data_IF_077420934833
#
_entry.id   IF_077420934833
#
_cell.length_a   1.000
_cell.length_b   1.000
_cell.length_c   1.000
_cell.angle_alpha   90.00
_cell.angle_beta   90.00
_cell.angle_gamma   90.00
#
_symmetry.space_group_name_H-M   'P 1'
#
loop_
_entity.id
_entity.type
_entity.pdbx_description
1 polymer ?
#
# COMPACT_ATOMS: atom_id res chain seq x y z
N UNK A 1 23.13 14.70 3.38
CA UNK A 1 22.60 13.23 2.78
C UNK A 1 22.47 13.98 1.47
N UNK A 2 22.82 13.15 0.39
CA UNK A 2 22.25 13.64 -1.03
C UNK A 2 21.34 12.67 -1.12
N UNK A 3 19.78 12.85 -1.20
CA UNK A 3 18.94 11.66 -1.52
C UNK A 3 18.24 11.93 -3.31
N UNK A 4 18.14 10.76 -3.90
CA UNK A 4 17.14 11.10 -4.88
C UNK A 4 16.31 11.77 -4.88
N UNK A 5 16.02 12.83 -5.70
CA UNK A 5 15.38 13.74 -5.65
C UNK A 5 13.72 13.42 -6.03
N UNK A 6 13.81 12.78 -7.05
CA UNK A 6 12.41 12.57 -7.40
C UNK A 6 11.62 11.43 -6.14
N UNK A 7 12.21 10.90 -5.39
CA UNK A 7 11.46 10.14 -3.85
C UNK A 7 11.18 11.49 -3.34
N UNK A 8 11.83 12.54 -3.12
CA UNK A 8 11.97 14.09 -1.98
C UNK A 8 10.85 14.49 -2.65
N UNK A 9 10.73 14.92 -4.25
CA UNK A 9 9.40 15.82 -4.57
C UNK A 9 8.20 14.44 -4.23
N UNK A 10 8.24 12.81 -4.40
CA UNK A 10 7.00 12.34 -4.23
C UNK A 10 6.48 12.62 -2.65
N UNK A 11 7.33 12.37 -1.73
CA UNK A 11 6.53 12.37 -0.78
C UNK A 11 6.86 13.88 -0.14
N UNK A 12 7.36 15.46 -0.61
CA UNK A 12 6.42 16.37 -0.81
C UNK A 12 5.36 16.77 -1.27
N UNK A 13 4.90 16.48 -2.57
CA UNK A 13 4.00 16.49 -3.23
C UNK A 13 2.60 15.92 -1.99
N UNK A 14 3.07 14.51 -1.26
CA UNK A 14 1.89 13.74 -0.63
C UNK A 14 2.06 14.57 0.94
N UNK A 15 2.80 14.91 1.50
CA UNK A 15 2.62 15.52 2.69
C UNK A 15 2.06 17.34 2.38
N UNK A 16 1.99 18.17 1.32
CA UNK A 16 2.10 19.12 1.01
C UNK A 16 3.22 19.82 1.87
N UNK A 17 4.38 19.37 2.27
CA UNK A 17 5.36 20.02 3.27
C UNK A 17 6.67 19.66 2.81
N UNK A 18 7.26 20.13 2.15
CA UNK A 18 8.64 19.43 1.97
C UNK A 18 9.79 19.05 3.26
N UNK A 19 9.86 19.40 4.56
CA UNK A 19 10.69 19.93 5.66
C UNK A 19 9.66 18.04 6.23
N UNK A 20 8.67 17.69 6.13
CA UNK A 20 8.20 16.47 6.42
C UNK A 20 8.91 15.52 5.51
N UNK A 21 8.86 16.01 4.41
CA UNK A 21 9.33 14.97 3.19
C UNK A 21 11.03 14.24 3.91
N UNK A 22 11.67 15.61 3.78
CA UNK A 22 13.09 15.62 4.34
C UNK A 22 13.52 14.45 5.91
N UNK A 23 12.46 15.36 6.83
CA UNK A 23 12.01 14.62 8.31
C UNK A 23 12.58 13.31 7.97
N UNK A 24 11.12 12.70 6.75
CA UNK A 24 11.29 11.11 6.77
C UNK A 24 12.64 10.54 6.28
N UNK A 25 13.24 11.45 4.99
CA UNK A 25 13.79 10.32 4.21
C UNK A 25 15.19 10.84 5.49
N UNK A 26 15.70 11.71 6.12
CA UNK A 26 16.19 11.22 6.79
C UNK A 26 16.72 10.71 8.04
N UNK A 27 15.56 10.25 8.67
CA UNK A 27 15.45 8.77 9.45
C UNK A 27 15.00 7.91 8.61
N UNK A 28 15.16 7.93 7.19
CA UNK A 28 14.91 6.39 6.84
C UNK A 28 16.51 5.75 6.00
N UNK A 29 16.98 6.83 6.17
CA UNK A 29 19.06 6.79 5.42
C UNK A 29 19.79 7.15 6.59
N UNK A 30 19.64 7.68 8.14
CA UNK A 30 20.53 7.34 9.11
C UNK A 30 21.35 6.39 9.40
N UNK A 31 19.87 5.09 9.55
CA UNK A 31 20.20 3.76 9.84
C UNK A 31 21.35 3.29 8.97
N UNK A 32 21.67 3.72 7.69
CA UNK A 32 22.35 3.40 6.46
C UNK A 32 23.95 3.19 6.67
N UNK A 33 24.13 4.36 8.03
CA UNK A 33 25.80 5.01 7.76
C UNK A 33 27.26 3.88 8.24
N UNK A 34 26.72 2.83 8.88
CA UNK A 34 28.49 2.13 9.91
C UNK A 34 28.47 0.70 9.76
N UNK A 35 27.57 0.22 8.86
CA UNK A 35 28.12 -0.94 8.48
C UNK A 35 28.59 -1.94 7.20
N UNK A 36 29.58 -1.79 6.83
CA UNK A 36 30.52 -2.79 6.02
C UNK A 36 30.72 -4.14 7.15
N UNK A 37 29.65 -4.83 6.88
CA UNK A 37 29.97 -6.53 7.47
C UNK A 37 29.49 -7.35 6.72
N UNK A 38 30.42 -8.41 6.70
CA UNK A 38 30.20 -9.53 5.75
C UNK A 38 29.74 -10.68 6.19
N UNK A 39 28.52 -10.49 5.98
CA UNK A 39 27.73 -11.51 6.64
C UNK A 39 26.07 -11.32 6.56
N UNK A 40 25.22 -12.30 5.74
CA UNK A 40 23.77 -12.07 5.41
C UNK A 40 22.69 -11.87 6.45
N UNK A 41 23.21 -11.28 7.32
CA UNK A 41 22.29 -11.03 8.57
C UNK A 41 22.00 -9.13 8.78
N UNK A 42 22.51 -8.67 8.01
CA UNK A 42 21.76 -6.78 7.85
C UNK A 42 20.70 -6.58 7.09
N UNK A 43 19.94 -7.32 6.87
CA UNK A 43 18.35 -6.97 6.17
C UNK A 43 17.08 -6.01 7.09
N UNK A 44 17.59 -6.13 8.53
CA UNK A 44 16.73 -5.19 9.46
C UNK A 44 16.86 -3.79 9.35
N UNK A 45 18.25 -2.99 9.35
CA UNK A 45 19.03 -2.02 9.42
C UNK A 45 18.52 -1.48 8.01
N UNK A 46 18.99 -1.90 6.89
CA UNK A 46 18.46 -1.02 5.80
C UNK A 46 17.37 -1.34 5.01
N UNK A 47 16.18 -1.93 6.02
CA UNK A 47 14.73 -2.20 5.79
C UNK A 47 14.15 -0.85 5.73
N UNK A 48 13.88 0.41 6.26
CA UNK A 48 13.58 1.60 6.09
C UNK A 48 13.40 2.28 5.06
N UNK A 49 14.78 2.18 4.37
CA UNK A 49 15.31 2.90 3.27
C UNK A 49 14.79 1.99 1.86
N UNK A 50 14.82 0.73 2.28
CA UNK A 50 14.26 -0.18 1.24
C UNK A 50 12.55 0.33 0.89
N UNK A 51 11.74 0.18 2.12
CA UNK A 51 10.66 -0.09 2.35
C UNK A 51 10.04 1.55 1.38
N UNK A 52 10.61 2.93 1.78
CA UNK A 52 10.52 4.25 1.68
C UNK A 52 10.58 4.57 0.04
N UNK A 53 11.68 3.83 -0.73
CA UNK A 53 11.80 3.38 -1.86
C UNK A 53 10.82 2.73 -2.22
N UNK A 54 10.23 1.62 -2.23
CA UNK A 54 9.26 0.88 -2.75
C UNK A 54 8.00 1.59 -3.46
N UNK A 55 7.78 1.91 -1.77
CA UNK A 55 6.64 2.71 -1.62
C UNK A 55 6.46 4.01 -2.61
N UNK A 56 7.24 4.92 -2.94
CA UNK A 56 7.67 5.77 -4.07
C UNK A 56 7.69 4.79 -5.20
N UNK A 57 8.23 3.79 -5.94
CA UNK A 57 8.26 3.28 -6.75
C UNK A 57 7.09 2.91 -7.58
N UNK A 58 6.15 2.03 -6.88
CA UNK A 58 5.26 1.53 -6.80
C UNK A 58 3.91 2.05 -6.78
N UNK A 59 4.06 3.02 -5.73
CA UNK A 59 2.54 4.42 -6.11
C UNK A 59 3.12 5.20 -6.93
N UNK A 60 4.07 6.23 -7.72
CA UNK A 60 4.72 6.41 -8.48
C UNK A 60 4.41 5.56 -10.10
N UNK A 61 3.99 4.51 -9.95
CA UNK A 61 4.33 3.57 -10.97
C UNK A 61 2.38 3.52 -11.42
N UNK A 62 1.92 3.21 -10.65
CA UNK A 62 0.49 3.33 -10.17
C UNK A 62 -0.11 4.34 -10.64
N UNK A 63 0.13 5.98 -10.10
CA UNK A 63 -0.25 7.03 -11.07
C UNK A 63 -0.19 7.34 -12.06
N UNK A 64 1.22 6.95 -12.48
CA UNK A 64 1.72 6.80 -14.15
C UNK A 64 0.51 6.22 -15.03
N UNK A 65 -0.31 5.32 -14.27
CA UNK A 65 -0.98 4.60 -15.37
C UNK A 65 -2.65 4.96 -15.22
N UNK A 66 -2.62 6.07 -14.42
CA UNK A 66 -4.22 6.81 -14.19
C UNK A 66 -4.36 7.44 -15.85
N UNK A 67 -2.97 7.95 -16.15
CA UNK A 67 -3.22 8.73 -17.52
C UNK A 67 -3.29 7.81 -19.16
N UNK A 68 -3.35 7.02 -18.86
CA UNK A 68 -3.20 5.56 -19.84
C UNK A 68 -4.65 5.11 -19.60
N UNK A 69 -5.13 5.18 -18.42
CA UNK A 69 -6.95 4.42 -18.72
C UNK A 69 -7.14 3.67 -17.81
N UNK A 70 -6.13 2.85 -17.37
CA UNK A 70 -5.77 1.40 -16.99
C UNK A 70 -6.31 1.26 -15.52
N UNK A 71 -7.58 1.53 -15.37
CA UNK A 71 -7.86 1.39 -13.64
C UNK A 71 -7.63 0.37 -12.74
N UNK A 72 -7.66 -0.78 -13.26
CA UNK A 72 -7.76 -2.00 -12.92
C UNK A 72 -6.29 -2.33 -11.93
N UNK A 73 -4.96 -1.37 -12.58
CA UNK A 73 -4.09 -1.80 -12.38
C UNK A 73 -3.29 -0.87 -10.79
N UNK A 74 -4.07 -0.31 -10.55
CA UNK A 74 -4.06 0.49 -9.62
C UNK A 74 -3.94 -0.05 -8.38
N UNK A 75 -5.41 -0.60 -7.71
CA UNK A 75 -5.51 -1.46 -6.95
C UNK A 75 -4.09 -3.10 -6.54
N UNK A 76 -3.98 -3.54 -7.98
CA UNK A 76 -2.80 -4.54 -8.28
C UNK A 76 -1.71 -3.62 -7.31
N UNK A 77 -1.28 -2.57 -7.93
CA UNK A 77 -0.05 -2.12 -7.44
C UNK A 77 0.15 -1.53 -5.80
N UNK A 78 -0.82 -0.86 -5.29
CA UNK A 78 -1.18 -0.88 -3.87
C UNK A 78 -1.09 -2.09 -3.60
N UNK A 79 -1.64 -3.43 -3.92
CA UNK A 79 -1.23 -4.48 -2.96
C UNK A 79 -0.13 -5.32 -3.34
N UNK A 80 0.65 -5.07 -4.06
CA UNK A 80 1.73 -5.57 -4.79
C UNK A 80 3.05 -4.87 -3.97
N UNK A 81 2.19 -3.19 -3.27
CA UNK A 81 3.42 -2.55 -2.53
C UNK A 81 3.14 -3.33 -1.16
N UNK A 82 2.17 -3.05 -0.41
CA UNK A 82 2.16 -4.37 0.83
C UNK A 82 3.01 -5.73 1.11
N UNK A 83 2.65 -6.34 0.07
CA UNK A 83 3.58 -7.70 -0.13
C UNK A 83 5.09 -7.21 -0.29
N UNK A 84 5.47 -6.54 -1.04
CA UNK A 84 6.57 -5.95 -1.37
C UNK A 84 7.37 -5.17 -0.04
N UNK A 85 6.91 -4.76 0.76
CA UNK A 85 7.00 -3.76 1.96
C UNK A 85 6.93 -4.75 3.15
N UNK A 86 6.32 -5.49 3.01
CA UNK A 86 6.30 -7.04 4.14
C UNK A 86 7.23 -8.16 4.06
N UNK A 87 7.88 -8.46 2.94
CA UNK A 87 8.78 -9.36 2.92
C UNK A 87 10.36 -8.38 2.73
N UNK A 88 10.54 -7.05 2.79
CA UNK A 88 11.71 -6.55 2.81
C UNK A 88 12.32 -6.71 4.10
N UNK A 89 11.27 -7.09 5.02
CA UNK A 89 12.13 -7.12 6.83
C UNK A 89 11.82 -8.73 7.43
N UNK A 90 11.77 -9.61 6.17
CA UNK A 90 11.29 -11.27 6.70
C UNK A 90 11.30 -11.78 5.05
N UNK A 91 12.44 -11.67 4.18
CA UNK A 91 12.67 -12.71 3.29
C UNK A 91 12.62 -14.21 3.76
N UNK A 92 11.96 -14.59 4.54
CA UNK A 92 11.71 -16.17 4.68
C UNK A 92 10.42 -16.51 5.35
N UNK A 93 9.36 -15.41 5.71
CA UNK A 93 8.24 -15.42 6.17
C UNK A 93 7.03 -16.73 5.26
N UNK A 94 7.29 -17.93 5.85
CA UNK A 94 6.43 -18.86 5.48
C UNK A 94 4.90 -18.70 5.25
N UNK A 95 4.55 -17.95 5.77
CA UNK A 95 3.20 -16.67 5.88
C UNK A 95 2.53 -16.52 4.25
N UNK A 96 1.21 -17.62 3.96
CA UNK A 96 0.70 -17.11 2.97
C UNK A 96 0.20 -15.47 2.90
N UNK A 97 0.52 -15.14 1.49
CA UNK A 97 0.11 -14.00 1.12
C UNK A 97 -1.09 -13.34 1.86
N UNK A 98 -2.00 -13.81 1.54
CA UNK A 98 -3.40 -13.27 2.10
C UNK A 98 -3.31 -12.79 3.81
N UNK A 99 -2.31 -14.04 4.48
CA UNK A 99 -2.25 -13.27 6.00
C UNK A 99 -1.94 -12.08 5.81
N UNK A 100 -0.49 -11.66 5.41
CA UNK A 100 0.15 -10.59 5.20
C UNK A 100 -0.72 -9.56 4.99
N UNK A 101 -1.81 -9.55 3.81
CA UNK A 101 -2.15 -8.40 3.63
C UNK A 101 -3.64 -8.06 4.68
N UNK A 102 -3.98 -9.21 5.12
CA UNK A 102 -5.18 -9.11 6.37
C UNK A 102 -4.37 -8.26 7.56
N UNK A 103 -2.95 -8.69 8.34
CA UNK A 103 -2.89 -8.01 9.08
C UNK A 103 -2.16 -6.91 8.92
N UNK A 104 -1.50 -6.50 7.73
CA UNK A 104 -1.38 -5.32 6.94
C UNK A 104 -2.68 -4.25 7.09
N UNK A 105 -3.57 -4.91 6.83
CA UNK A 105 -4.60 -3.89 6.86
C UNK A 105 -5.25 -3.30 8.38
N UNK A 106 -5.40 -4.37 9.42
CA UNK A 106 -5.57 -4.51 10.47
C UNK A 106 -4.43 -3.54 11.50
N UNK A 107 -3.53 -3.71 11.10
CA UNK A 107 -2.56 -2.86 11.60
C UNK A 107 -2.05 -1.26 11.65
N UNK A 108 -1.87 -1.42 10.19
CA UNK A 108 -1.33 -0.29 9.21
C UNK A 108 -2.54 0.94 9.42
N UNK A 109 -3.72 0.31 8.92
CA UNK A 109 -4.87 1.36 8.31
C UNK A 109 -5.37 2.02 9.46
N UNK A 110 -5.32 3.25 9.68
CA UNK A 110 -5.84 3.97 10.74
C UNK A 110 -7.30 3.77 11.05
N UNK A 111 -7.35 4.00 12.26
CA UNK A 111 -9.27 3.93 12.41
C UNK A 111 -10.12 4.33 12.15
N UNK A 112 -9.88 5.96 11.80
CA UNK A 112 -10.58 6.04 10.85
C UNK A 112 -10.62 6.29 9.77
N UNK A 113 -9.94 5.75 8.85
CA UNK A 113 -9.80 4.98 7.53
C UNK A 113 -10.53 3.82 7.51
N UNK A 114 -10.04 2.64 8.47
CA UNK A 114 -10.68 1.51 8.74
C UNK A 114 -12.47 1.86 8.59
N UNK A 115 -12.74 2.45 8.89
CA UNK A 115 -14.39 2.97 9.30
C UNK A 115 -14.68 3.56 7.91
N UNK A 116 -13.81 4.56 7.23
CA UNK A 116 -14.38 4.93 5.76
C UNK A 116 -14.65 3.74 4.99
N UNK A 117 -13.38 2.85 5.27
CA UNK A 117 -13.59 1.92 4.41
C UNK A 117 -14.76 1.07 4.41
N UNK A 118 -14.69 0.34 5.77
CA UNK A 118 -16.14 -0.69 5.87
C UNK A 118 -17.54 0.24 5.82
N UNK A 119 -17.76 1.48 5.66
CA UNK A 119 -18.61 2.50 4.96
C UNK A 119 -19.10 2.68 3.57
N UNK A 120 -17.73 2.64 2.84
CA UNK A 120 -17.99 2.70 1.53
C UNK A 120 -17.83 1.74 0.60
N UNK A 121 -16.82 0.31 1.35
CA UNK A 121 -17.03 -0.31 -0.16
C UNK A 121 -17.98 -1.79 0.81
N UNK A 122 -18.66 -2.05 -0.21
CA UNK A 122 -20.13 -2.79 0.40
C UNK A 122 -20.03 -3.99 -0.74
N UNK A 123 -20.12 -4.57 -0.40
CA UNK A 123 -20.22 -6.56 -1.35
C UNK A 123 -22.05 -5.90 -1.76
N UNK A 124 -22.12 -6.78 -3.05
CA UNK A 124 -23.50 -6.61 -3.54
C UNK A 124 -24.38 -7.21 -2.77
N UNK A 125 -23.91 -8.79 -2.47
CA UNK A 125 -24.35 -9.41 -1.79
C UNK A 125 -23.73 -8.76 -0.21
N UNK A 126 -25.50 -9.18 0.34
CA UNK A 126 -25.07 -8.08 2.06
C UNK A 126 -24.42 -9.77 2.78
N UNK A 127 -23.02 -9.34 3.15
CA UNK A 127 -22.41 -10.14 4.07
C UNK A 127 -22.80 -9.85 5.63
N UNK A 128 -22.87 -10.74 6.68
CA UNK A 128 -23.56 -10.14 7.75
C UNK A 128 -22.42 -9.49 8.36
N UNK A 129 -21.74 -8.89 9.38
CA UNK A 129 -20.75 -8.25 10.26
C UNK A 129 -19.70 -7.65 9.52
N UNK A 130 -19.64 -7.52 8.15
CA UNK A 130 -18.07 -7.04 6.85
C UNK A 130 -17.63 -6.01 8.00
N UNK A 131 -16.15 -6.46 7.95
CA UNK A 131 -15.23 -6.13 8.67
C UNK A 131 -13.92 -5.70 7.81
N UNK A 132 -13.27 -5.24 8.56
CA UNK A 132 -11.67 -5.21 8.14
C UNK A 132 -10.76 -6.07 7.15
N UNK A 133 -10.91 -7.63 7.64
CA UNK A 133 -10.65 -8.70 7.18
C UNK A 133 -11.50 -9.14 5.47
N UNK A 134 -12.72 -8.63 5.53
CA UNK A 134 -13.18 -8.86 4.22
C UNK A 134 -13.15 -7.94 3.46
N UNK A 135 -12.67 -6.75 3.97
CA UNK A 135 -12.21 -5.73 2.81
C UNK A 135 -10.74 -6.08 2.20
N UNK A 136 -10.30 -6.69 3.43
CA UNK A 136 -8.54 -6.92 2.92
C UNK A 136 -8.67 -8.57 2.10
N UNK A 137 -9.52 -8.89 1.92
CA UNK A 137 -9.49 -10.41 1.59
C UNK A 137 -10.70 -10.43 -0.16
N UNK A 138 -11.37 -8.82 0.01
CA UNK A 138 -11.60 -8.38 -1.37
C UNK A 138 -10.54 -7.76 -2.42
N UNK A 139 -9.82 -6.69 -1.96
CA UNK A 139 -8.43 -6.41 -2.59
C UNK A 139 -7.60 -7.30 -2.92
N UNK A 140 -7.21 -8.60 -2.02
CA UNK A 140 -6.29 -9.65 -2.38
C UNK A 140 -7.10 -10.33 -3.50
N UNK A 141 -8.04 -10.44 -3.74
CA UNK A 141 -8.82 -11.69 -4.99
C UNK A 141 -8.55 -10.57 -5.97
N UNK A 142 -9.17 -9.16 -5.65
CA UNK A 142 -9.14 -8.27 -7.19
C UNK A 142 -7.74 -8.32 -7.41
N UNK A 143 -6.37 -8.65 -6.57
CA UNK A 143 -4.87 -8.65 -7.28
C UNK A 143 -4.61 -9.90 -7.91
N UNK A 144 -5.23 -10.93 -7.00
CA UNK A 144 -5.01 -12.02 -7.71
C UNK A 144 -5.75 -12.55 -8.82
N UNK A 145 -7.07 -11.72 -9.21
CA UNK A 145 -8.07 -12.27 -10.49
C UNK A 145 -7.38 -11.36 -11.56
N UNK A 146 -6.46 -10.35 -11.41
CA UNK A 146 -5.68 -9.68 -12.05
C UNK A 146 -4.48 -9.84 -12.65
N UNK A 147 -4.02 -11.17 -11.44
CA UNK A 147 -2.68 -11.70 -12.08
C UNK A 147 -2.95 -13.19 -12.55
N UNK A 148 -3.69 -13.71 -12.30
CA UNK A 148 -4.39 -14.92 -13.36
C UNK A 148 -5.48 -15.22 -13.66
N UNK A 149 -6.59 -14.52 -14.08
CA UNK A 149 -7.45 -14.76 -14.41
C UNK A 149 -7.60 -13.28 -15.23
N UNK A 150 -7.54 -12.63 -15.46
CA UNK A 150 -7.24 -11.56 -16.83
C UNK A 150 -8.75 -11.00 -17.29
N UNK A 151 -9.84 -12.09 -16.61
CA UNK A 151 -11.03 -11.45 -16.84
C UNK A 151 -11.68 -10.53 -15.55
N UNK A 152 -11.40 -9.70 -15.43
CA UNK A 152 -11.48 -8.49 -14.36
C UNK A 152 -11.49 -7.19 -15.61
N UNK A 153 -12.41 -6.16 -15.36
CA UNK A 153 -13.13 -4.88 -16.03
C UNK A 153 -13.11 -4.31 -14.27
N UNK A 154 -12.29 -3.79 -14.33
CA UNK A 154 -12.54 -2.50 -13.27
C UNK A 154 -13.16 -1.13 -14.33
N UNK A 155 -13.61 -0.28 -13.47
CA UNK A 155 -14.16 1.14 -14.26
C UNK A 155 -13.90 1.65 -12.64
N UNK A 156 -12.82 2.71 -12.52
CA UNK A 156 -12.31 3.22 -12.01
C UNK A 156 -12.51 4.27 -12.64
N UNK A 157 -13.73 5.36 -12.60
CA UNK A 157 -13.84 6.68 -12.93
C UNK A 157 -12.74 7.85 -12.61
N UNK A 158 -12.04 8.29 -13.81
CA UNK A 158 -11.40 9.35 -13.71
C UNK A 158 -11.36 10.64 -12.72
N UNK A 159 -12.47 10.90 -13.26
CA UNK A 159 -13.28 12.29 -13.00
C UNK A 159 -14.33 12.36 -11.53
N UNK A 160 -14.35 13.43 -10.70
CA UNK A 160 -15.06 13.79 -9.49
C UNK A 160 -16.82 12.62 -9.31
N UNK A 161 -16.41 11.48 -9.62
CA UNK A 161 -17.90 10.71 -9.34
C UNK A 161 -17.37 9.84 -7.68
N UNK A 162 -18.45 9.90 -7.32
CA UNK A 162 -18.67 9.47 -5.92
C UNK A 162 -18.71 8.48 -5.44
N UNK A 163 -18.81 7.66 -6.79
CA UNK A 163 -18.85 6.12 -6.40
C UNK A 163 -18.29 5.08 -8.13
N UNK A 164 -17.70 4.15 -7.64
CA UNK A 164 -17.48 3.42 -8.57
C UNK A 164 -18.02 1.72 -8.12
N UNK A 165 -18.05 1.10 -9.65
CA UNK A 165 -18.26 -0.51 -8.94
C UNK A 165 -17.33 -1.20 -9.81
N UNK A 166 -16.23 -2.10 -8.91
CA UNK A 166 -16.06 -3.38 -9.50
C UNK A 166 -17.04 -4.57 -9.61
N UNK A 167 -16.94 -5.10 -10.82
CA UNK A 167 -17.46 -6.60 -11.18
C UNK A 167 -16.36 -7.38 -11.19
N UNK A 168 -16.77 -8.74 -10.46
CA UNK A 168 -15.69 -10.07 -10.99
C UNK A 168 -17.15 -10.47 -11.90
N UNK A 169 -16.90 -10.56 -13.19
CA UNK A 169 -17.88 -11.28 -14.16
C UNK A 169 -17.75 -12.86 -13.95
N UNK A 170 -16.42 -13.49 -13.49
CA UNK A 170 -16.37 -14.84 -13.70
C UNK A 170 -17.30 -15.47 -12.39
N UNK A 171 -17.48 -14.75 -11.07
CA UNK A 171 -17.87 -15.27 -10.09
C UNK A 171 -19.55 -14.60 -9.83
N UNK A 172 -20.00 -13.67 -10.72
CA UNK A 172 -21.18 -12.91 -10.31
C UNK A 172 -21.06 -12.47 -8.85
N UNK A 173 -20.19 -12.15 -8.62
CA UNK A 173 -19.93 -10.67 -7.32
C UNK A 173 -19.60 -9.73 -7.37
N UNK A 174 -19.99 -9.08 -6.89
CA UNK A 174 -19.81 -7.13 -7.21
C UNK A 174 -19.80 -6.46 -6.32
N UNK A 175 -18.60 -5.93 -6.40
CA UNK A 175 -18.74 -4.91 -4.91
C UNK A 175 -18.46 -3.10 -5.10
N UNK A 176 -19.13 -2.49 -4.60
CA UNK A 176 -19.53 -0.99 -4.69
C UNK A 176 -18.49 -0.16 -4.17
N UNK A 177 -17.99 0.51 -4.78
CA UNK A 177 -16.53 1.38 -3.26
C UNK A 177 -17.34 2.85 -4.19
N UNK A 178 -17.67 3.48 -2.96
CA UNK A 178 -18.51 4.76 -2.58
C UNK A 178 -17.00 5.55 -2.13
N UNK A 179 -16.31 5.67 -3.05
CA UNK A 179 -15.07 6.68 -2.70
C UNK A 179 -14.29 6.82 -3.87
N UNK A 180 -13.81 7.82 -4.02
CA UNK A 180 -12.90 8.52 -4.63
C UNK A 180 -11.57 7.80 -5.20
N UNK A 181 -10.76 7.61 -6.29
CA UNK A 181 -9.49 7.23 -6.50
C UNK A 181 -8.41 7.89 -5.24
N UNK A 182 -8.27 9.38 -5.13
CA UNK A 182 -7.70 9.50 -4.63
C UNK A 182 -8.12 9.36 -2.94
N UNK A 183 -8.93 9.29 -2.37
CA UNK A 183 -9.62 8.74 -0.92
C UNK A 183 -8.98 7.66 -0.69
N UNK A 184 -9.04 6.60 -1.40
CA UNK A 184 -8.54 5.13 -1.27
C UNK A 184 -6.66 5.46 -1.36
N UNK A 185 -6.58 5.86 -2.61
CA UNK A 185 -5.10 6.31 -2.39
C UNK A 185 -4.21 6.54 -1.49
N UNK A 186 -4.91 7.86 -0.85
CA UNK A 186 -4.24 8.50 0.72
C UNK A 186 -4.20 7.54 1.51
N UNK A 187 -5.24 6.73 1.58
CA UNK A 187 -5.68 5.96 2.64
C UNK A 187 -4.40 4.85 2.90
N UNK A 188 -4.57 4.21 1.60
CA UNK A 188 -2.91 3.24 1.30
C UNK A 188 -1.56 3.87 1.36
N UNK A 189 -1.59 5.16 0.90
CA UNK A 189 0.10 5.85 1.30
C UNK A 189 -0.30 6.12 2.68
N UNK A 190 -1.10 6.62 3.74
CA UNK A 190 -0.85 6.74 5.14
C UNK A 190 -0.59 5.41 5.64
N UNK A 191 -1.38 3.91 5.40
CA UNK A 191 -1.25 3.21 5.76
C UNK A 191 0.52 2.50 5.79
N UNK A 192 1.24 2.63 4.44
CA UNK A 192 2.35 2.26 4.35
C UNK A 192 3.40 3.26 5.22
N UNK A 193 2.57 4.76 5.16
CA UNK A 193 4.05 5.43 6.61
C UNK A 193 3.88 4.69 7.56
N UNK A 194 2.51 4.55 8.26
CA UNK A 194 2.03 3.79 9.21
C UNK A 194 3.26 2.69 9.56
N UNK A 195 2.94 1.68 8.15
CA UNK A 195 4.24 0.67 8.65
C UNK A 195 5.49 1.12 8.44
N UNK A 196 5.74 1.71 7.82
CA UNK A 196 7.49 2.44 7.81
C UNK A 196 7.71 3.29 9.06
N UNK A 197 6.90 4.06 9.41
CA UNK A 197 7.32 4.59 11.21
C UNK A 197 7.51 3.45 11.99
N UNK A 198 6.44 2.13 12.28
CA UNK A 198 6.67 1.09 13.05
C UNK A 198 8.26 0.54 12.71
N UNK A 199 8.64 0.89 11.38
CA UNK A 199 9.95 -0.07 11.35
C UNK A 199 11.43 0.65 11.50
N UNK A 200 10.89 2.09 11.82
CA UNK A 200 11.95 3.12 11.84
C UNK A 200 12.15 3.18 13.35
N UNK A 201 11.05 2.91 14.30
CA UNK A 201 11.03 2.68 15.55
C UNK A 201 11.39 1.73 16.18
N UNK A 202 11.60 0.72 15.25
CA UNK A 202 11.67 -0.82 15.56
C UNK A 202 13.76 -0.92 15.51
N UNK A 203 14.09 -0.02 14.52
CA UNK A 203 15.33 -0.43 14.28
C UNK A 203 15.68 0.79 14.98
N UNK A 204 15.47 2.01 15.61
CA UNK A 204 15.80 2.95 16.35
C UNK A 204 15.67 2.34 17.99
N UNK A 205 15.40 1.02 18.23
CA UNK A 205 15.13 0.61 19.71
C UNK A 205 16.59 -0.28 19.47
N UNK A 206 16.85 -0.79 18.09
CA UNK A 206 17.52 -1.94 17.81
C UNK A 206 19.46 -1.13 17.95
N UNK A 207 19.60 -0.27 18.27
CA UNK A 207 20.94 0.75 17.97
C UNK A 207 20.99 1.40 19.43
#
# INVERSE_FOLDING_TARGET
MEYNKAILDFYTDFYKDADKARDLMDRCYIFTVDYTIDTDENLTELAPRRVVNNISRLMSYSDKLLSTGSHNVHVFFWITCIESVCYIPSESSGDKKHRIIKRFFKENILADDQKFLIENIKPTLEIKNFNMEDIASVFYSLRNSFTHEGDIYFYFPLESSDSFTIQNISKGNSIMIRATYTEIRSIFMRAYLNYLERLICLAENAT
#
